data_IF_224159670821
#
_entry.id   IF_224159670821
#
_cell.length_a   1.000
_cell.length_b   1.000
_cell.length_c   1.000
_cell.angle_alpha   90.00
_cell.angle_beta   90.00
_cell.angle_gamma   90.00
#
_symmetry.space_group_name_H-M   'P 1'
#
loop_
_entity.id
_entity.type
_entity.pdbx_description
1 polymer ?
#
# COMPACT_ATOMS: atom_id res chain seq x y z
N UNK A 1 6.13 8.74 15.85
CA UNK A 1 5.74 9.41 16.93
C UNK A 1 6.10 9.35 18.51
N UNK A 2 5.38 7.65 18.61
CA UNK A 2 5.52 7.28 20.12
C UNK A 2 6.92 7.36 20.82
N UNK A 3 7.73 7.31 20.11
CA UNK A 3 9.13 7.46 20.34
C UNK A 3 9.73 8.74 20.43
N UNK A 4 9.15 9.83 20.53
CA UNK A 4 9.25 11.38 20.03
C UNK A 4 9.14 11.70 21.08
N UNK A 5 7.95 11.54 22.08
CA UNK A 5 7.03 11.62 22.94
C UNK A 5 6.18 12.23 23.42
N UNK A 6 5.58 12.78 23.85
CA UNK A 6 4.27 13.65 24.28
C UNK A 6 3.89 14.63 23.80
N UNK A 7 5.23 15.60 23.53
CA UNK A 7 5.47 16.87 23.65
C UNK A 7 5.44 16.81 21.65
N UNK A 8 6.22 16.52 20.84
CA UNK A 8 6.20 15.92 19.56
C UNK A 8 5.44 15.84 18.43
N UNK A 9 3.77 14.88 19.21
CA UNK A 9 2.78 14.62 19.16
C UNK A 9 1.33 16.03 19.48
N UNK A 10 1.75 16.88 20.27
CA UNK A 10 1.06 17.67 20.60
C UNK A 10 1.61 18.98 19.44
N UNK A 11 3.04 19.13 19.18
CA UNK A 11 3.42 19.83 18.16
C UNK A 11 3.14 19.58 16.50
N UNK A 12 3.05 18.36 16.02
CA UNK A 12 2.48 18.43 14.76
C UNK A 12 0.85 18.79 15.07
N UNK A 13 0.18 18.26 16.16
CA UNK A 13 -1.06 18.42 16.28
C UNK A 13 -1.80 20.09 15.87
N UNK A 14 -0.97 20.80 16.11
CA UNK A 14 -1.02 21.97 16.71
C UNK A 14 -0.33 22.80 15.19
N UNK A 15 0.52 21.60 14.18
CA UNK A 15 1.04 22.64 12.76
C UNK A 15 2.48 22.72 13.66
N UNK A 16 3.26 22.66 14.48
CA UNK A 16 4.08 23.22 14.74
C UNK A 16 5.16 21.94 14.18
N UNK A 17 5.93 22.55 13.18
CA UNK A 17 7.29 21.64 12.21
C UNK A 17 8.31 21.75 13.61
N UNK A 18 8.95 20.80 13.60
CA UNK A 18 10.13 20.02 14.19
C UNK A 18 10.50 19.12 13.53
N UNK A 19 12.31 19.16 13.47
CA UNK A 19 12.81 17.84 13.11
C UNK A 19 12.48 16.99 14.26
N UNK A 20 11.62 15.66 13.57
CA UNK A 20 11.70 14.78 14.46
C UNK A 20 12.12 13.74 13.85
N UNK A 21 13.43 12.87 14.42
CA UNK A 21 14.50 11.96 13.45
C UNK A 21 12.93 10.25 12.88
N UNK A 22 11.99 10.07 13.91
CA UNK A 22 11.54 9.22 13.49
C UNK A 22 10.08 9.52 12.56
N UNK A 23 9.91 10.47 12.76
CA UNK A 23 8.25 11.00 12.00
C UNK A 23 9.03 11.37 10.47
N UNK A 24 10.58 12.03 10.37
CA UNK A 24 10.87 12.18 8.98
C UNK A 24 11.07 10.51 8.36
N UNK A 25 12.08 9.84 9.07
CA UNK A 25 12.16 7.89 8.49
C UNK A 25 10.70 7.89 8.32
N UNK A 26 9.84 8.02 8.96
CA UNK A 26 8.14 7.98 8.33
C UNK A 26 7.90 7.83 7.40
N UNK A 27 8.13 8.89 7.25
CA UNK A 27 7.84 10.12 6.11
C UNK A 27 8.57 9.33 4.45
N UNK A 28 10.17 9.60 4.98
CA UNK A 28 10.72 9.06 3.56
C UNK A 28 10.49 7.63 2.91
N UNK A 29 10.22 6.37 3.92
CA UNK A 29 10.02 5.38 4.19
C UNK A 29 9.04 4.96 2.32
N UNK A 30 7.77 5.93 2.78
CA UNK A 30 7.08 5.48 1.75
C UNK A 30 7.75 5.42 0.55
N UNK A 31 8.42 7.03 -0.06
CA UNK A 31 9.14 7.10 -1.20
C UNK A 31 10.16 5.64 -1.94
N UNK A 32 11.13 5.31 -0.80
CA UNK A 32 11.94 4.18 -0.99
C UNK A 32 11.39 2.75 -1.26
N UNK A 33 10.33 3.10 -0.44
CA UNK A 33 9.47 1.49 -1.07
C UNK A 33 8.00 1.72 -2.33
N UNK A 34 8.01 2.94 -2.69
CA UNK A 34 7.64 2.79 -4.45
C UNK A 34 8.50 2.84 -5.15
N UNK A 35 9.79 3.41 -4.82
CA UNK A 35 10.92 3.56 -5.39
C UNK A 35 11.26 1.82 -6.18
N UNK A 36 11.50 1.10 -5.29
CA UNK A 36 11.74 -0.32 -5.01
C UNK A 36 10.50 -1.09 -5.67
N UNK A 37 9.04 -0.94 -5.55
CA UNK A 37 7.91 -1.41 -6.26
C UNK A 37 7.68 -1.00 -7.33
N UNK A 38 8.25 0.02 -7.83
CA UNK A 38 8.68 0.26 -9.78
C UNK A 38 9.31 -0.96 -10.01
N UNK A 39 10.38 -1.24 -9.79
CA UNK A 39 11.45 -2.44 -10.20
C UNK A 39 10.12 -4.23 -10.02
N UNK A 40 9.51 -4.31 -9.05
CA UNK A 40 8.56 -5.46 -8.86
C UNK A 40 7.88 -4.98 -9.98
N UNK A 41 6.87 -3.76 -10.50
CA UNK A 41 5.73 -3.59 -11.43
C UNK A 41 6.46 -4.29 -12.88
N UNK A 42 7.52 -3.52 -13.04
CA UNK A 42 7.90 -3.93 -14.31
C UNK A 42 8.83 -5.40 -14.43
N UNK A 43 9.56 -6.36 -13.89
CA UNK A 43 9.29 -7.42 -13.45
C UNK A 43 8.47 -8.28 -13.83
N UNK A 44 7.29 -7.70 -13.00
CA UNK A 44 5.97 -8.74 -13.37
C UNK A 44 5.17 -8.41 -14.27
N UNK A 45 5.39 -7.16 -14.93
CA UNK A 45 4.92 -6.81 -15.95
C UNK A 45 5.44 -7.55 -17.31
N UNK A 46 6.44 -7.64 -17.48
CA UNK A 46 7.48 -8.22 -18.57
C UNK A 46 7.24 -9.74 -18.51
N UNK A 47 6.80 -10.66 -16.88
CA UNK A 47 6.77 -11.96 -16.92
C UNK A 47 5.34 -12.54 -17.37
N UNK A 48 3.93 -11.73 -17.28
CA UNK A 48 2.52 -11.70 -17.82
C UNK A 48 1.86 -11.12 -18.75
N UNK A 49 3.08 -10.07 -19.49
CA UNK A 49 3.07 -10.00 -20.88
C UNK A 49 2.52 -11.26 -22.14
N UNK A 50 3.21 -11.88 -22.03
CA UNK A 50 3.44 -13.06 -22.48
C UNK A 50 1.95 -13.62 -23.30
N UNK A 51 0.99 -13.90 -21.56
CA UNK A 51 -0.03 -14.27 -21.45
C UNK A 51 -1.42 -13.58 -21.65
N UNK A 52 -1.44 -12.25 -21.29
CA UNK A 52 -2.50 -11.37 -21.33
C UNK A 52 -2.03 -9.61 -21.48
N UNK A 53 -1.44 -9.02 -22.45
CA UNK A 53 -0.60 -8.10 -22.84
C UNK A 53 -1.83 -7.15 -22.17
N UNK A 54 -2.40 -6.90 -22.14
CA UNK A 54 -3.54 -6.10 -22.50
C UNK A 54 -3.68 -5.48 -20.30
N UNK A 55 -4.16 -6.90 -20.01
CA UNK A 55 -4.43 -7.01 -18.64
C UNK A 55 -2.85 -6.36 -17.83
N UNK A 56 -2.16 -7.16 -18.34
CA UNK A 56 -0.90 -6.70 -17.72
C UNK A 56 -0.27 -5.06 -17.79
N UNK A 57 -0.34 -4.82 -18.71
CA UNK A 57 -0.65 -2.91 -18.59
C UNK A 57 -1.46 -2.59 -17.78
N UNK A 58 -2.74 -2.68 -17.91
CA UNK A 58 -3.66 -1.51 -17.15
C UNK A 58 -2.92 -2.28 -15.54
N UNK A 59 -2.77 -3.41 -15.06
CA UNK A 59 -2.45 -3.86 -13.84
C UNK A 59 -1.02 -2.39 -13.57
N UNK A 60 0.12 -2.61 -14.86
CA UNK A 60 1.34 -2.06 -14.29
C UNK A 60 1.25 -0.66 -14.06
N UNK A 61 -0.35 -0.20 -14.89
CA UNK A 61 -0.19 1.50 -14.77
C UNK A 61 -0.89 1.98 -13.32
N UNK A 62 -1.86 1.32 -13.16
CA UNK A 62 -2.50 1.04 -11.45
C UNK A 62 -1.29 0.68 -10.55
N UNK A 63 -0.37 -0.03 -10.92
CA UNK A 63 0.41 -0.26 -9.63
C UNK A 63 1.54 1.35 -10.10
N UNK A 64 1.86 1.50 -11.22
CA UNK A 64 2.39 3.26 -10.85
C UNK A 64 1.85 4.11 -10.62
N UNK A 65 0.43 3.81 -10.86
CA UNK A 65 -0.59 5.42 -10.44
C UNK A 65 -0.32 5.20 -8.49
N UNK A 66 -0.59 4.21 -8.44
CA UNK A 66 -0.78 3.95 -6.79
C UNK A 66 0.42 4.44 -6.12
N UNK A 67 1.90 3.77 -6.79
CA UNK A 67 3.04 4.00 -6.11
C UNK A 67 3.04 5.57 -6.31
N UNK A 68 3.11 5.98 -7.34
CA UNK A 68 3.41 7.59 -7.63
C UNK A 68 2.96 8.35 -6.80
N UNK A 69 1.42 8.14 -6.27
CA UNK A 69 0.80 9.26 -5.32
C UNK A 69 1.27 8.64 -4.15
N UNK A 70 1.88 7.78 -3.35
CA UNK A 70 2.45 7.52 -2.48
C UNK A 70 3.86 8.46 -2.41
N UNK A 71 4.75 8.22 -3.18
CA UNK A 71 5.65 8.88 -3.36
C UNK A 71 5.64 10.82 -3.19
N UNK A 72 4.65 10.86 -4.13
CA UNK A 72 4.26 11.96 -4.02
C UNK A 72 3.98 12.59 -3.06
N UNK A 73 3.01 11.86 -2.18
CA UNK A 73 2.48 12.20 -0.76
C UNK A 73 3.77 12.46 0.28
N UNK A 74 4.68 11.16 0.16
CA UNK A 74 6.31 10.93 0.91
C UNK A 74 6.92 12.21 0.74
N UNK A 75 6.92 12.95 -0.30
CA UNK A 75 7.95 13.89 -0.89
C UNK A 75 7.32 15.32 -0.32
N UNK A 76 5.87 15.35 -0.67
CA UNK A 76 5.49 16.80 -0.14
C UNK A 76 5.39 16.86 1.23
N UNK A 77 5.12 16.17 2.23
CA UNK A 77 5.01 16.08 3.61
C UNK A 77 6.32 16.15 3.98
N UNK A 78 7.52 15.35 3.67
CA UNK A 78 9.11 15.49 4.00
C UNK A 78 9.39 17.42 3.68
N UNK A 79 8.93 18.03 2.43
CA UNK A 79 9.30 19.42 2.19
C UNK A 79 8.04 20.21 2.96
N UNK A 80 7.31 19.62 3.68
CA UNK A 80 6.49 20.73 4.34
C UNK A 80 5.28 20.92 3.59
N UNK A 81 5.28 20.65 2.58
CA UNK A 81 4.18 20.88 1.33
C UNK A 81 2.97 20.52 1.46
N UNK A 82 2.45 19.84 2.33
CA UNK A 82 0.93 19.21 2.69
C UNK A 82 1.41 19.14 4.99
N UNK A 83 -0.27 18.93 4.65
CA UNK A 83 -0.51 18.36 6.47
C UNK A 83 -0.38 16.85 6.20
N UNK A 84 -0.24 16.69 7.33
CA UNK A 84 -0.60 14.73 7.82
C UNK A 84 -1.79 14.50 7.29
N UNK A 85 -2.81 15.38 7.62
CA UNK A 85 -4.43 14.85 6.96
C UNK A 85 -4.16 14.76 5.40
N UNK A 86 -3.83 15.64 4.99
CA UNK A 86 -3.56 15.36 3.24
C UNK A 86 -2.55 14.77 2.64
N UNK A 87 -1.64 14.33 3.83
CA UNK A 87 -0.69 12.95 3.37
C UNK A 87 -2.12 11.73 3.11
N UNK A 88 -2.36 11.63 4.85
CA UNK A 88 -3.06 10.30 4.66
C UNK A 88 -4.45 10.04 3.61
N UNK A 89 -4.85 11.66 3.22
CA UNK A 89 -6.26 11.79 2.09
C UNK A 89 -5.29 10.95 0.78
N UNK A 90 -3.94 11.53 0.17
CA UNK A 90 -3.01 10.84 -0.59
C UNK A 90 -3.02 9.24 -0.40
N UNK A 91 -2.14 9.36 0.80
CA UNK A 91 -2.17 7.75 1.20
C UNK A 91 -3.53 6.68 0.62
N UNK A 92 -4.49 7.33 0.61
CA UNK A 92 -5.54 6.56 0.92
C UNK A 92 -6.54 6.44 -0.25
N UNK A 93 -6.40 7.53 -0.95
CA UNK A 93 -6.52 7.58 -2.60
C UNK A 93 -5.84 6.23 -3.43
N UNK A 94 -4.20 6.44 -3.09
CA UNK A 94 -3.41 5.26 -3.41
C UNK A 94 -3.81 3.61 -3.16
N UNK A 95 -4.47 3.85 -2.38
CA UNK A 95 -4.63 2.13 -1.39
C UNK A 95 -5.29 1.18 -2.66
N UNK A 96 -6.21 2.20 -3.40
CA UNK A 96 -7.30 1.68 -4.34
C UNK A 96 -6.58 1.22 -5.63
N UNK A 97 -5.97 1.91 -6.82
CA UNK A 97 -4.81 1.52 -7.74
C UNK A 97 -4.12 0.34 -6.96
N UNK A 98 -3.33 0.76 -5.86
CA UNK A 98 -2.60 -0.41 -5.72
C UNK A 98 -3.01 -1.94 -5.10
N UNK A 99 -4.33 -1.58 -4.53
CA UNK A 99 -4.89 -2.96 -4.14
C UNK A 99 -5.55 -3.75 -6.15
N UNK A 100 -6.21 -2.56 -6.44
CA UNK A 100 -6.48 -3.37 -7.74
C UNK A 100 -5.48 -3.82 -8.90
N UNK A 101 -4.13 -3.22 -8.69
CA UNK A 101 -2.98 -3.96 -8.91
C UNK A 101 -2.87 -4.96 -8.42
N UNK A 102 -2.52 -5.51 -7.09
CA UNK A 102 -2.24 -6.61 -6.31
C UNK A 102 -2.98 -7.42 -6.42
N UNK A 103 -4.33 -7.32 -6.56
CA UNK A 103 -5.39 -8.53 -6.89
C UNK A 103 -5.20 -8.88 -8.45
N UNK A 104 -4.96 -8.14 -9.86
CA UNK A 104 -4.96 -8.39 -10.97
C UNK A 104 -3.38 -9.28 -11.23
N UNK A 105 -1.91 -8.63 -10.83
CA UNK A 105 -1.29 -9.05 -10.90
C UNK A 105 -1.14 -10.30 -10.39
N UNK A 106 -1.61 -11.07 -9.49
CA UNK A 106 -1.67 -12.09 -8.56
C UNK A 106 -2.78 -13.09 -9.20
N UNK A 107 -3.72 -12.58 -9.29
CA UNK A 107 -4.79 -13.55 -10.50
C UNK A 107 -4.45 -14.11 -11.73
N UNK A 108 -3.62 -12.70 -12.88
CA UNK A 108 -2.49 -13.51 -13.73
C UNK A 108 -1.41 -14.35 -13.11
N UNK A 109 -0.45 -14.12 -12.66
CA UNK A 109 0.39 -15.09 -11.76
C UNK A 109 -0.21 -16.48 -11.62
N UNK A 110 -1.24 -16.66 -11.15
CA UNK A 110 -2.51 -17.98 -10.46
C UNK A 110 -2.54 -18.26 -11.91
N UNK A 111 -2.95 -17.89 -12.49
CA UNK A 111 -4.20 -18.46 -14.06
C UNK A 111 -2.76 -18.70 -14.86
N UNK A 112 -1.63 -18.17 -15.27
CA UNK A 112 -0.54 -18.43 -15.48
C UNK A 112 0.44 -19.75 -15.44
N UNK A 113 0.20 -20.09 -13.71
CA UNK A 113 0.85 -20.66 -13.40
C UNK A 113 2.94 -20.73 -12.90
N UNK A 114 2.42 -18.97 -13.11
CA UNK A 114 3.86 -18.32 -12.55
C UNK A 114 4.13 -18.13 -11.51
N UNK A 115 2.99 -18.29 -9.98
CA UNK A 115 3.67 -18.20 -9.18
C UNK A 115 2.76 -19.30 -7.89
N UNK A 116 3.75 -19.44 -6.65
CA UNK A 116 2.83 -20.75 -5.69
C UNK A 116 1.16 -20.24 -5.35
N UNK A 117 -0.14 -20.79 -5.57
CA UNK A 117 -0.75 -20.55 -5.33
C UNK A 117 -1.47 -19.99 -3.47
N UNK A 118 -0.41 -20.50 -3.00
CA UNK A 118 -0.36 -19.85 -1.28
C UNK A 118 -0.27 -18.21 -1.50
N UNK A 119 1.11 -17.68 -2.25
CA UNK A 119 1.15 -16.53 -2.24
C UNK A 119 0.44 -15.84 -2.91
N UNK A 120 -0.11 -16.13 -3.99
CA UNK A 120 -1.01 -15.39 -5.09
C UNK A 120 -2.32 -14.88 -4.18
N UNK A 121 -3.03 -16.19 -3.53
CA UNK A 121 -3.83 -15.94 -2.70
C UNK A 121 -3.86 -14.96 -1.39
N UNK A 122 -2.69 -15.17 -1.31
CA UNK A 122 -2.44 -13.95 -0.50
C UNK A 122 -2.30 -12.29 -0.30
N UNK A 123 -1.59 -12.23 -1.96
CA UNK A 123 -1.55 -11.13 -2.41
C UNK A 123 -3.03 -10.57 -3.01
N UNK A 124 -3.52 -11.70 -3.04
CA UNK A 124 -5.12 -10.85 -3.59
C UNK A 124 -5.98 -10.45 -2.36
N UNK A 125 -5.70 -11.35 -1.17
CA UNK A 125 -6.27 -10.76 -0.05
C UNK A 125 -5.90 -9.81 0.47
N UNK A 126 -4.66 -9.09 0.39
CA UNK A 126 -3.91 -8.23 1.00
C UNK A 126 -4.31 -6.83 -0.01
N UNK A 127 -4.61 -7.45 -1.73
CA UNK A 127 -4.93 -6.31 -2.01
C UNK A 127 -6.55 -5.67 -2.38
N UNK A 128 -7.70 -6.84 -1.58
CA UNK A 128 -8.94 -6.10 -1.36
C UNK A 128 -9.03 -5.75 0.03
N UNK A 129 -8.18 -6.07 0.54
CA UNK A 129 -7.73 -5.24 2.02
C UNK A 129 -7.54 -3.48 1.53
N UNK A 130 -6.75 -3.44 0.96
CA UNK A 130 -6.53 -2.07 0.88
C UNK A 130 -7.74 -1.92 -0.46
N UNK A 131 -8.43 -1.79 -1.21
CA UNK A 131 -9.48 -1.65 -2.37
C UNK A 131 -10.25 -1.74 -1.23
N UNK A 132 -11.07 -2.21 0.07
CA UNK A 132 -11.85 -2.23 0.76
C UNK A 132 -11.62 -0.95 1.32
N UNK A 133 -10.40 -0.46 2.43
CA UNK A 133 -10.05 0.68 2.82
C UNK A 133 -10.29 1.41 2.08
N UNK A 134 -9.68 1.96 0.57
CA UNK A 134 -9.91 3.04 -0.10
C UNK A 134 -11.57 3.24 -0.32
N UNK A 135 -12.28 2.01 -0.66
CA UNK A 135 -13.80 2.53 -0.93
C UNK A 135 -14.59 2.57 0.61
N UNK A 136 -14.22 2.43 1.44
CA UNK A 136 -15.07 2.79 2.28
C UNK A 136 -14.64 4.15 2.96
N UNK A 137 -13.40 4.54 2.57
CA UNK A 137 -13.11 5.92 2.97
C UNK A 137 -13.45 7.17 2.29
N UNK A 138 -13.74 6.42 1.13
CA UNK A 138 -14.61 7.24 -0.04
C UNK A 138 -16.11 7.47 0.03
N UNK A 139 -15.98 6.28 0.28
CA UNK A 139 -17.81 6.34 0.16
C UNK A 139 -18.17 7.06 1.87
N UNK A 140 -17.86 6.68 2.24
CA UNK A 140 -18.30 7.60 3.96
C UNK A 140 -17.89 8.53 4.11
N UNK A 141 -16.92 9.32 3.24
CA UNK A 141 -16.32 10.25 3.86
C UNK A 141 -15.29 10.45 4.40
N UNK A 142 -15.02 9.73 5.16
CA UNK A 142 -14.42 8.56 6.63
C UNK A 142 -13.26 9.67 6.71
N UNK A 143 -12.21 10.62 6.01
CA UNK A 143 -11.53 11.34 5.94
C UNK A 143 -11.75 12.65 6.38
N UNK A 144 -12.86 13.47 6.00
CA UNK A 144 -13.62 14.30 6.31
C UNK A 144 -14.42 14.41 7.91
N UNK A 145 -15.43 13.22 7.98
CA UNK A 145 -16.07 13.20 9.10
C UNK A 145 -15.11 12.72 10.23
N UNK A 146 -13.71 12.24 9.96
CA UNK A 146 -12.78 11.49 11.08
C UNK A 146 -12.17 13.26 11.56
N UNK A 147 -12.01 14.12 10.77
CA UNK A 147 -11.90 15.59 11.00
C UNK A 147 -12.24 16.25 11.45
N UNK A 148 -13.69 16.32 11.44
CA UNK A 148 -14.64 17.37 11.81
C UNK A 148 -15.39 16.89 13.32
N UNK A 149 -15.38 15.26 13.58
CA UNK A 149 -16.06 14.55 14.84
C UNK A 149 -15.39 14.26 15.95
N UNK A 150 -16.02 14.84 17.24
CA UNK A 150 -15.48 14.54 17.95
C UNK A 150 -15.67 12.40 18.33
N UNK A 151 -14.89 12.47 19.00
CA UNK A 151 -14.55 10.95 19.47
C UNK A 151 -16.59 10.22 19.99
N UNK A 152 -17.29 10.96 20.32
CA UNK A 152 -18.43 10.77 21.03
C UNK A 152 -19.62 10.72 19.43
N UNK A 153 -19.24 11.32 18.78
CA UNK A 153 -20.05 11.53 17.79
C UNK A 153 -19.75 10.36 16.63
N UNK A 154 -18.08 9.47 16.73
CA UNK A 154 -18.65 9.13 16.09
C UNK A 154 -18.21 7.79 16.65
N UNK A 155 -18.29 7.48 17.91
CA UNK A 155 -19.38 5.90 18.82
C UNK A 155 -20.77 5.85 18.36
N UNK A 156 -21.23 7.35 18.61
CA UNK A 156 -22.43 7.10 17.89
C UNK A 156 -23.35 6.67 16.86
N UNK A 157 -22.37 6.86 16.06
CA UNK A 157 -22.89 6.46 14.47
C UNK A 157 -22.23 5.22 13.88
N UNK A 158 -22.84 4.39 14.02
CA UNK A 158 -22.41 2.73 13.47
C UNK A 158 -22.04 2.61 12.38
N UNK A 159 -22.80 3.07 11.74
CA UNK A 159 -22.00 2.76 10.02
C UNK A 159 -20.82 3.42 9.72
N UNK A 160 -20.60 4.68 10.31
CA UNK A 160 -19.09 5.65 10.29
C UNK A 160 -17.83 4.70 11.26
N UNK A 161 -18.24 3.79 12.76
CA UNK A 161 -17.53 2.84 12.90
C UNK A 161 -17.24 1.84 12.43
N UNK A 162 -18.17 1.35 11.57
CA UNK A 162 -18.08 0.20 10.87
C UNK A 162 -16.98 0.40 10.09
N UNK A 163 -17.40 1.63 9.11
CA UNK A 163 -16.32 1.84 8.41
C UNK A 163 -15.00 2.14 8.65
N UNK A 164 -14.55 3.37 9.40
CA UNK A 164 -13.35 3.40 9.86
C UNK A 164 -12.46 2.06 10.58
N UNK A 165 -13.27 1.57 11.07
CA UNK A 165 -12.56 -0.09 11.62
C UNK A 165 -12.19 -1.01 10.45
N UNK A 166 -13.24 -1.22 8.93
CA UNK A 166 -12.97 -1.74 7.96
C UNK A 166 -11.76 -1.06 7.40
N UNK A 167 -12.02 0.24 7.03
CA UNK A 167 -10.74 0.80 6.31
C UNK A 167 -9.85 0.54 6.65
N UNK A 168 -9.55 1.37 8.14
CA UNK A 168 -8.22 1.25 9.30
C UNK A 168 -7.52 -0.29 9.27
N UNK A 169 -8.63 -0.87 9.49
CA UNK A 169 -7.92 -2.77 9.85
C UNK A 169 -7.63 -3.37 8.10
N UNK A 170 -8.85 -3.30 7.03
CA UNK A 170 -8.13 -3.08 5.93
C UNK A 170 -6.64 -2.69 5.49
N UNK A 171 -6.59 -1.55 5.47
CA UNK A 171 -6.05 -0.69 4.95
C UNK A 171 -4.25 -1.00 5.61
N UNK A 172 -4.59 -1.08 7.04
CA UNK A 172 -3.64 -1.22 7.88
C UNK A 172 -3.11 -3.38 7.59
N UNK A 173 -3.83 -4.47 7.96
CA UNK A 173 -3.47 -5.15 7.44
C UNK A 173 -3.03 -5.83 5.47
N UNK A 174 -3.80 -5.22 4.82
CA UNK A 174 -3.26 -5.32 3.46
C UNK A 174 -2.41 -4.44 3.26
N UNK A 175 -1.93 -3.18 3.22
CA UNK A 175 -1.05 -2.27 2.85
C UNK A 175 0.35 -2.33 4.02
N UNK A 176 -0.12 -2.13 4.93
CA UNK A 176 1.41 -2.22 6.40
C UNK A 176 2.14 -3.50 6.59
N UNK A 177 0.93 -4.57 6.31
CA UNK A 177 1.54 -5.83 6.40
C UNK A 177 1.79 -6.89 5.60
N UNK A 178 0.63 -7.09 4.63
CA UNK A 178 0.14 -7.93 3.58
C UNK A 178 1.11 -7.81 2.63
N UNK A 179 1.10 -6.54 1.99
CA UNK A 179 1.93 -6.15 0.62
C UNK A 179 3.21 -6.06 1.05
N UNK A 180 3.96 -6.21 2.17
CA UNK A 180 5.55 -6.25 2.70
C UNK A 180 5.97 -7.80 2.68
N UNK A 181 4.71 -8.44 3.35
CA UNK A 181 4.82 -10.17 3.44
C UNK A 181 4.93 -10.49 1.85
N UNK A 182 4.02 -10.50 1.24
CA UNK A 182 3.72 -10.78 0.05
C UNK A 182 5.45 -10.44 -0.92
N UNK A 183 5.63 -9.20 -0.90
CA UNK A 183 6.64 -8.58 -1.97
C UNK A 183 8.14 -9.63 -1.33
N UNK A 184 8.40 -9.60 0.01
CA UNK A 184 9.62 -11.04 1.23
C UNK A 184 9.29 -12.30 0.44
N UNK A 185 8.07 -12.63 -0.03
CA UNK A 185 7.71 -14.00 -0.16
C UNK A 185 7.82 -13.91 -1.65
N UNK A 186 7.44 -13.26 -1.96
CA UNK A 186 7.71 -13.26 -3.44
C UNK A 186 9.79 -13.13 -3.93
N UNK A 187 10.13 -12.52 -3.48
CA UNK A 187 11.55 -12.48 -3.99
C UNK A 187 12.29 -13.53 -3.57
N UNK A 188 11.89 -14.20 -2.38
CA UNK A 188 12.33 -15.57 -2.40
C UNK A 188 11.79 -16.74 -2.67
N UNK A 189 10.75 -16.50 -3.73
CA UNK A 189 10.48 -17.39 -4.69
C UNK A 189 11.38 -17.12 -5.76
N UNK A 190 11.49 -15.95 -6.32
CA UNK A 190 12.20 -15.50 -7.48
C UNK A 190 13.88 -16.20 -7.11
N UNK A 191 13.86 -15.97 -6.28
CA UNK A 191 15.21 -16.86 -5.62
C UNK A 191 16.48 -17.73 -5.76
N UNK A 192 14.88 -18.47 -5.40
CA UNK A 192 15.29 -20.03 -5.14
C UNK A 192 15.27 -21.05 -6.02
N UNK A 193 13.78 -20.45 -7.39
CA UNK A 193 13.90 -20.67 -8.36
C UNK A 193 14.67 -20.81 -9.28
N UNK A 194 15.32 -19.59 -9.93
CA UNK A 194 16.80 -19.73 -10.17
C UNK A 194 17.61 -21.00 -9.91
N UNK A 195 17.86 -21.08 -8.58
CA UNK A 195 19.21 -21.92 -7.59
C UNK A 195 18.85 -23.25 -7.90
N UNK A 196 17.80 -23.72 -8.64
CA UNK A 196 17.09 -25.21 -8.76
C UNK A 196 17.28 -25.20 -10.00
N UNK A 197 16.98 -24.35 -11.20
CA UNK A 197 17.34 -24.65 -13.12
C UNK A 197 18.79 -24.73 -13.20
N UNK A 198 19.83 -24.01 -12.37
CA UNK A 198 21.24 -24.31 -12.84
C UNK A 198 21.79 -25.26 -12.53
N UNK A 199 21.41 -26.33 -11.60
CA UNK A 199 21.91 -27.33 -11.13
C UNK A 199 21.61 -28.65 -12.31
N UNK A 200 20.39 -28.11 -12.96
CA UNK A 200 20.09 -29.62 -13.91
C UNK A 200 20.67 -29.42 -15.26
N UNK A 201 21.42 -28.25 -15.69
CA UNK A 201 21.81 -28.12 -16.80
C UNK A 201 22.92 -28.52 -17.18
N UNK A 202 24.17 -29.33 -15.79
CA UNK A 202 25.16 -29.78 -15.80
C UNK A 202 25.00 -30.90 -15.69
N UNK A 203 23.97 -31.98 -15.76
CA UNK A 203 23.86 -33.25 -15.94
C UNK A 203 23.31 -33.81 -17.52
#
# INVERSE_FOLDING_TARGET
FAFEGPQAVKDVAQGITGFYPFGFLSDALPILVALAAVVVIVVLYRLERKGAPQLSAVAALLGLAGNLGMAVGGILIVFHKITVMEQVQLLVISLGPLGLWQILVNYLARRDGLLPLRLTGFGILSGVGQVAAFVVFFLFGGLSAAASSNAASILSNYPLLISLVIGTVGGFLGYNIGAPVWAIWLGRVFLFTKATGASASTA
#
